data_IF_494311519500
#
_entry.id   IF_494311519500
#
_cell.length_a   1.000
_cell.length_b   1.000
_cell.length_c   1.000
_cell.angle_alpha   90.00
_cell.angle_beta   90.00
_cell.angle_gamma   90.00
#
_symmetry.space_group_name_H-M   'P 1'
#
loop_
_entity.id
_entity.type
_entity.pdbx_description
1 polymer ?
#
# COMPACT_ATOMS: atom_id res chain seq x y z
N UNK A 1 7.39 -46.44 9.68
CA UNK A 1 8.37 -45.48 9.41
C UNK A 1 7.58 -45.41 7.78
N UNK A 2 6.62 -44.45 7.65
CA UNK A 2 5.97 -43.68 6.89
C UNK A 2 6.37 -42.37 6.47
N UNK A 3 7.27 -42.51 5.38
CA UNK A 3 7.60 -41.22 4.57
C UNK A 3 6.22 -40.57 3.87
N UNK A 4 5.81 -39.63 4.36
CA UNK A 4 4.66 -39.44 3.19
C UNK A 4 5.64 -38.28 2.14
N UNK A 5 5.28 -38.87 0.98
CA UNK A 5 5.85 -38.56 -0.10
C UNK A 5 5.36 -37.05 -0.49
N UNK A 6 6.33 -35.96 -0.24
CA UNK A 6 6.58 -34.64 -0.99
C UNK A 6 5.99 -34.68 -2.63
N UNK A 7 4.76 -35.11 -2.95
CA UNK A 7 4.64 -34.31 -4.26
C UNK A 7 5.24 -33.96 -4.82
N UNK A 8 6.07 -33.54 -5.85
CA UNK A 8 6.88 -32.28 -6.64
C UNK A 8 5.82 -31.83 -6.86
N UNK A 9 5.67 -30.47 -6.16
CA UNK A 9 4.56 -29.43 -7.11
C UNK A 9 5.37 -28.94 -8.64
N UNK A 10 4.66 -29.54 -9.72
CA UNK A 10 5.44 -29.21 -10.62
C UNK A 10 5.67 -27.97 -10.77
N UNK A 11 7.20 -27.55 -10.78
CA UNK A 11 7.31 -26.19 -11.42
C UNK A 11 7.00 -26.00 -13.05
N UNK A 12 5.58 -25.15 -13.10
CA UNK A 12 5.02 -24.08 -13.67
C UNK A 12 6.33 -23.71 -14.70
N UNK A 13 6.49 -23.98 -16.22
CA UNK A 13 7.18 -23.44 -16.99
C UNK A 13 7.72 -21.55 -17.08
N UNK A 14 6.75 -21.23 -15.88
CA UNK A 14 6.68 -19.86 -16.18
C UNK A 14 6.75 -19.38 -14.43
N UNK A 15 7.57 -20.08 -13.99
CA UNK A 15 7.90 -19.81 -11.94
C UNK A 15 6.47 -19.73 -11.02
N UNK A 16 5.33 -19.98 -11.81
CA UNK A 16 4.21 -19.49 -10.89
C UNK A 16 3.84 -20.89 -10.13
N UNK A 17 3.48 -20.86 -8.86
CA UNK A 17 2.66 -21.19 -8.21
C UNK A 17 1.25 -22.32 -8.35
N UNK A 18 0.36 -20.91 -8.82
CA UNK A 18 -1.10 -20.77 -8.79
C UNK A 18 -0.88 -21.34 -10.50
N UNK A 19 -0.86 -22.95 -10.78
CA UNK A 19 -1.59 -23.28 -11.78
C UNK A 19 -3.11 -21.98 -12.89
N UNK A 20 -4.09 -22.12 -11.88
CA UNK A 20 -5.16 -21.57 -12.47
C UNK A 20 -5.78 -20.85 -11.34
N UNK A 21 -6.06 -19.58 -11.66
CA UNK A 21 -6.48 -18.16 -10.68
C UNK A 21 -7.72 -18.53 -10.51
N UNK A 22 -8.22 -17.95 -9.24
CA UNK A 22 -9.60 -18.62 -8.89
C UNK A 22 -10.77 -17.60 -9.21
N UNK A 23 -10.27 -16.58 -10.19
CA UNK A 23 -10.97 -15.54 -10.93
C UNK A 23 -10.16 -15.14 -12.29
N UNK A 24 -10.92 -14.96 -13.40
CA UNK A 24 -10.04 -14.68 -14.91
C UNK A 24 -9.76 -13.35 -14.39
N UNK A 25 -8.01 -13.11 -14.72
CA UNK A 25 -7.10 -11.93 -14.31
C UNK A 25 -7.92 -11.25 -15.89
N UNK A 26 -7.64 -9.55 -15.11
CA UNK A 26 -7.64 -8.98 -16.31
C UNK A 26 -6.94 -7.94 -16.34
N UNK A 27 -5.96 -7.68 -15.01
CA UNK A 27 -4.99 -6.73 -15.05
C UNK A 27 -3.24 -7.57 -15.21
N UNK A 28 -2.73 -7.36 -15.45
CA UNK A 28 -1.18 -7.78 -16.61
C UNK A 28 -0.09 -7.19 -15.63
N UNK A 29 -0.80 -5.99 -14.81
CA UNK A 29 1.00 -5.24 -14.06
C UNK A 29 0.02 -4.64 -12.90
N UNK A 30 0.85 -4.12 -12.08
CA UNK A 30 -0.18 -4.08 -10.84
C UNK A 30 0.90 -2.96 -10.13
N UNK A 31 1.18 -1.82 -9.94
CA UNK A 31 1.56 -0.47 -9.60
C UNK A 31 1.31 -0.02 -8.24
N UNK A 32 1.88 -0.40 -7.14
CA UNK A 32 1.82 0.57 -5.84
C UNK A 32 2.10 1.44 -5.72
N UNK A 33 1.32 2.83 -5.39
CA UNK A 33 2.11 4.02 -4.60
C UNK A 33 1.72 4.09 -3.50
N UNK A 34 2.70 3.81 -2.74
CA UNK A 34 2.85 4.15 -1.08
C UNK A 34 3.66 5.24 -0.79
N UNK A 35 2.38 5.69 0.23
CA UNK A 35 2.76 7.22 0.14
C UNK A 35 3.41 6.91 1.93
N UNK A 36 4.94 6.67 2.15
CA UNK A 36 5.50 6.66 3.36
C UNK A 36 4.99 7.81 4.30
N UNK A 37 4.88 7.21 5.89
CA UNK A 37 4.51 8.27 6.60
C UNK A 37 2.85 8.32 6.68
N UNK A 38 2.05 8.07 6.19
CA UNK A 38 1.00 8.04 5.78
C UNK A 38 0.70 9.55 5.07
N UNK A 39 -0.35 9.86 4.14
CA UNK A 39 -1.33 10.97 3.99
C UNK A 39 -2.56 11.16 4.78
N UNK A 40 -2.85 12.38 4.67
CA UNK A 40 -4.09 13.18 5.56
C UNK A 40 -5.57 12.55 4.72
N UNK A 41 -5.63 11.77 4.73
CA UNK A 41 -6.95 11.30 4.00
C UNK A 41 -8.17 12.27 3.90
N UNK A 42 -8.33 12.71 5.10
CA UNK A 42 -9.08 14.00 5.37
C UNK A 42 -8.87 15.44 4.66
N UNK A 43 -7.98 15.84 4.33
CA UNK A 43 -7.60 16.49 3.10
C UNK A 43 -7.26 16.68 2.31
N UNK A 44 -7.43 15.04 1.60
CA UNK A 44 -7.06 14.59 0.40
C UNK A 44 -8.39 14.07 -0.42
N UNK A 45 -8.98 12.70 0.19
CA UNK A 45 -9.91 12.13 -0.06
C UNK A 45 -11.04 11.44 0.38
N UNK A 46 -11.06 12.11 1.73
CA UNK A 46 -12.47 11.49 2.63
C UNK A 46 -12.62 12.80 3.00
N UNK A 47 -13.99 13.58 2.06
CA UNK A 47 -14.34 14.70 2.65
C UNK A 47 -15.31 14.64 3.78
N UNK A 48 -15.08 14.87 4.66
CA UNK A 48 -16.41 15.20 5.75
C UNK A 48 -16.53 17.05 6.09
N UNK A 49 -17.95 16.56 6.05
CA UNK A 49 -19.09 18.05 6.00
C UNK A 49 -18.66 18.35 7.77
N UNK A 50 -18.95 16.92 8.49
CA UNK A 50 -19.07 17.56 9.87
C UNK A 50 -17.94 18.03 10.66
N UNK A 51 -16.52 17.86 10.12
CA UNK A 51 -15.25 18.52 10.79
C UNK A 51 -15.73 19.91 10.18
N UNK A 52 -16.27 20.52 8.83
CA UNK A 52 -16.18 21.86 8.59
C UNK A 52 -17.31 22.73 9.87
N UNK A 53 -18.27 21.90 9.62
CA UNK A 53 -19.10 22.12 10.69
C UNK A 53 -19.07 22.92 12.41
N UNK A 54 -18.23 21.72 12.85
CA UNK A 54 -17.82 21.45 13.88
C UNK A 54 -16.33 22.01 14.61
N UNK A 55 -15.56 22.63 13.12
CA UNK A 55 -14.18 23.64 13.50
C UNK A 55 -14.00 24.33 14.40
N UNK A 56 -13.09 24.13 15.20
CA UNK A 56 -12.70 24.85 16.40
C UNK A 56 -13.50 24.29 17.60
N UNK A 57 -14.20 23.64 17.70
CA UNK A 57 -15.14 22.87 18.81
C UNK A 57 -14.69 22.28 19.54
N UNK A 58 -14.13 21.60 20.86
CA UNK A 58 -13.64 20.90 21.77
C UNK A 58 -13.78 19.51 20.77
N UNK A 59 -12.93 18.54 20.69
CA UNK A 59 -13.15 17.27 19.75
C UNK A 59 -13.85 16.33 21.32
N UNK A 60 -14.80 15.62 20.74
CA UNK A 60 -14.89 14.53 21.36
C UNK A 60 -15.36 13.06 20.72
N UNK A 61 -14.81 11.82 20.89
CA UNK A 61 -14.79 10.92 20.24
C UNK A 61 -15.40 9.84 20.62
N UNK A 62 -16.53 9.68 21.53
CA UNK A 62 -17.38 9.21 22.79
C UNK A 62 -16.07 8.14 23.49
N UNK A 63 -14.97 8.21 23.27
CA UNK A 63 -13.82 7.16 23.81
C UNK A 63 -12.54 7.76 24.28
N UNK A 64 -11.49 6.94 25.05
CA UNK A 64 -10.45 7.59 24.98
C UNK A 64 -9.53 7.29 23.86
N UNK A 65 -9.44 8.19 23.74
CA UNK A 65 -7.81 8.18 22.23
C UNK A 65 -6.84 8.23 22.60
N UNK A 66 -6.04 7.59 22.34
CA UNK A 66 -4.46 7.81 22.75
C UNK A 66 -3.52 8.88 21.92
N UNK A 67 -3.43 10.13 22.86
CA UNK A 67 -2.67 11.17 21.97
C UNK A 67 -0.98 11.60 21.87
N UNK A 68 -0.65 11.14 20.66
CA UNK A 68 1.32 11.26 21.30
C UNK A 68 2.03 12.45 21.62
N UNK A 69 0.84 13.55 22.20
CA UNK A 69 1.34 14.61 22.44
C UNK A 69 0.47 15.41 23.23
N UNK A 70 0.58 16.37 23.80
CA UNK A 70 -0.85 17.15 24.57
C UNK A 70 -1.80 17.36 24.71
N UNK A 71 -2.30 16.30 24.67
CA UNK A 71 -4.34 15.80 24.36
C UNK A 71 -4.33 15.71 22.89
N UNK A 72 -5.68 15.94 22.74
CA UNK A 72 -6.29 16.24 21.51
C UNK A 72 -6.87 17.36 21.53
N UNK A 73 -6.26 17.95 19.98
CA UNK A 73 -6.84 19.48 19.79
C UNK A 73 -8.16 19.66 19.62
N UNK A 74 -8.92 20.74 19.26
CA UNK A 74 -10.45 20.85 18.95
C UNK A 74 -10.30 20.20 17.37
N UNK A 75 -11.61 20.35 17.25
CA UNK A 75 -12.12 19.78 15.67
C UNK A 75 -11.47 20.38 14.97
N UNK A 76 -10.49 19.99 13.59
CA UNK A 76 -9.73 21.25 12.39
C UNK A 76 -11.02 20.73 11.60
N UNK A 77 -11.56 21.51 10.42
CA UNK A 77 -11.60 21.29 9.24
C UNK A 77 -11.01 21.26 7.96
N UNK A 78 -10.69 20.56 6.85
CA UNK A 78 -9.80 19.98 6.10
C UNK A 78 -9.24 21.74 5.66
N UNK A 79 -7.60 21.48 5.47
CA UNK A 79 -6.81 22.60 5.36
C UNK A 79 -7.46 23.10 3.78
N UNK A 80 -7.54 21.94 2.55
CA UNK A 80 -8.08 22.22 1.28
C UNK A 80 -9.29 22.12 0.96
N UNK A 81 -9.98 23.21 -0.06
CA UNK A 81 -11.13 23.13 -0.59
C UNK A 81 -10.98 21.43 -1.10
N UNK A 82 -12.45 21.14 -1.30
CA UNK A 82 -12.88 19.87 -1.81
C UNK A 82 -14.11 20.54 -2.52
N UNK A 83 -13.78 19.72 -3.62
CA UNK A 83 -14.39 20.09 -5.58
C UNK A 83 -15.36 18.50 -5.94
N UNK A 84 -16.23 18.55 -6.61
CA UNK A 84 -16.55 17.28 -7.09
C UNK A 84 -15.65 16.93 -8.24
N UNK A 85 -15.51 15.61 -8.95
CA UNK A 85 -14.62 15.23 -9.88
C UNK A 85 -15.46 14.52 -10.56
N UNK A 86 -15.16 13.90 -11.90
CA UNK A 86 -15.52 13.16 -12.59
C UNK A 86 -16.83 13.21 -12.82
N UNK A 87 -17.63 11.84 -13.22
CA UNK A 87 -19.17 11.61 -13.60
C UNK A 87 -19.73 11.34 -12.19
N UNK A 88 -18.96 10.50 -11.40
CA UNK A 88 -19.61 9.78 -10.34
C UNK A 88 -19.74 10.89 -9.06
N UNK A 89 -19.00 12.66 -9.26
CA UNK A 89 -19.08 13.29 -8.45
C UNK A 89 -18.20 13.21 -7.26
N UNK A 90 -17.37 12.12 -7.25
CA UNK A 90 -16.44 12.46 -5.96
C UNK A 90 -15.42 13.35 -5.43
N UNK A 91 -15.83 13.91 -4.21
CA UNK A 91 -15.36 14.78 -3.66
C UNK A 91 -13.30 14.36 -3.72
N UNK A 92 -12.71 15.48 -3.85
CA UNK A 92 -10.98 15.43 -3.91
C UNK A 92 -10.92 16.82 -3.07
N UNK A 93 -9.92 16.58 -2.26
CA UNK A 93 -9.42 17.85 -2.04
C UNK A 93 -8.60 18.49 -3.43
N UNK A 94 -7.81 19.58 -3.30
CA UNK A 94 -7.60 20.53 -4.13
C UNK A 94 -5.99 20.09 -4.76
N UNK A 95 -5.22 20.09 -3.98
CA UNK A 95 -4.15 19.15 -3.74
C UNK A 95 -3.57 17.78 -4.43
N UNK A 96 -4.96 16.89 -4.84
CA UNK A 96 -5.15 16.00 -5.75
C UNK A 96 -6.29 15.58 -7.05
N UNK A 97 -6.57 17.10 -7.35
CA UNK A 97 -7.27 17.59 -8.04
C UNK A 97 -7.25 17.15 -9.39
N UNK A 98 -5.82 16.90 -10.00
CA UNK A 98 -5.52 15.31 -10.92
C UNK A 98 -5.60 14.67 -11.24
N UNK A 99 -5.95 13.86 -9.80
CA UNK A 99 -6.99 12.83 -10.21
C UNK A 99 -7.89 12.29 -10.15
N UNK A 100 -8.52 13.33 -10.42
CA UNK A 100 -9.90 14.12 -11.11
C UNK A 100 -10.13 13.45 -12.24
N UNK A 101 -9.42 13.35 -13.34
CA UNK A 101 -9.56 12.83 -14.46
C UNK A 101 -9.44 11.69 -14.63
N UNK A 102 -9.29 10.50 -13.52
CA UNK A 102 -9.54 9.34 -14.46
C UNK A 102 -10.02 8.84 -12.39
N UNK A 103 -10.95 9.93 -11.96
CA UNK A 103 -11.81 9.24 -10.78
C UNK A 103 -12.78 8.33 -10.79
N UNK A 104 -12.97 8.84 -11.98
CA UNK A 104 -14.63 7.55 -12.21
C UNK A 104 -13.81 6.05 -12.65
N UNK A 105 -12.47 6.06 -12.43
CA UNK A 105 -12.28 4.43 -12.98
C UNK A 105 -11.45 3.73 -11.55
N UNK A 106 -11.80 4.85 -10.87
CA UNK A 106 -11.14 4.31 -9.30
C UNK A 106 -11.95 4.13 -8.36
N UNK A 107 -11.52 3.00 -7.49
CA UNK A 107 -12.58 2.45 -6.24
C UNK A 107 -12.21 3.28 -5.33
N UNK A 108 -12.70 3.85 -4.25
CA UNK A 108 -11.90 4.44 -3.15
C UNK A 108 -12.85 3.71 -1.68
N UNK A 109 -11.54 2.76 -1.16
CA UNK A 109 -12.07 2.18 0.16
C UNK A 109 -12.08 3.29 1.56
N UNK A 110 -12.95 3.69 1.64
CA UNK A 110 -12.91 4.83 3.07
C UNK A 110 -13.10 3.60 4.43
N UNK A 111 -13.22 3.89 5.58
CA UNK A 111 -13.00 3.51 6.90
C UNK A 111 -12.02 2.23 7.39
N UNK A 112 -11.01 2.34 6.75
CA UNK A 112 -10.12 1.09 6.92
C UNK A 112 -9.09 1.18 7.64
N UNK A 113 -9.40 0.78 8.59
CA UNK A 113 -8.66 0.54 10.44
C UNK A 113 -7.53 -0.23 10.56
N UNK A 114 -6.15 0.32 10.38
CA UNK A 114 -4.57 -0.09 10.78
C UNK A 114 -4.90 -0.45 12.34
N UNK A 115 -4.16 -1.85 12.79
CA UNK A 115 -3.61 -1.99 14.12
C UNK A 115 -3.04 -0.87 15.02
N UNK A 116 -2.24 0.15 14.19
CA UNK A 116 -1.53 0.51 14.54
C UNK A 116 -0.88 2.33 13.99
N UNK A 117 -0.97 2.92 14.69
CA UNK A 117 -0.71 4.32 14.10
C UNK A 117 1.15 4.52 14.04
N UNK A 118 2.14 3.59 15.04
CA UNK A 118 2.98 3.86 14.53
C UNK A 118 3.79 3.55 13.28
N UNK A 119 4.23 4.66 12.55
CA UNK A 119 5.24 4.43 11.08
C UNK A 119 5.73 3.31 10.76
N UNK A 120 6.56 2.53 11.50
CA UNK A 120 7.36 1.61 10.84
C UNK A 120 6.34 0.33 11.14
N UNK A 121 5.61 0.15 12.62
CA UNK A 121 4.73 -1.08 12.16
C UNK A 121 4.02 -0.81 11.01
N UNK A 122 3.16 0.60 10.68
CA UNK A 122 2.02 0.42 9.77
C UNK A 122 2.70 0.39 8.67
N UNK A 123 3.60 0.47 8.24
CA UNK A 123 4.71 0.58 6.52
C UNK A 123 4.57 -1.01 6.77
N UNK A 124 5.19 -2.02 7.80
CA UNK A 124 4.67 -3.49 7.69
C UNK A 124 3.56 -3.99 7.62
N UNK A 125 2.59 -3.42 8.11
CA UNK A 125 0.97 -4.13 8.38
C UNK A 125 0.79 -3.19 6.18
N UNK A 126 1.01 -2.11 5.96
CA UNK A 126 0.14 -1.81 4.48
C UNK A 126 1.17 -2.87 3.53
N UNK A 127 2.62 -3.13 3.60
CA UNK A 127 3.64 -4.15 3.07
C UNK A 127 3.46 -5.61 2.91
N UNK A 128 3.18 -5.77 3.66
CA UNK A 128 3.20 -7.32 4.34
C UNK A 128 1.54 -7.86 5.09
N UNK A 129 0.85 -6.91 5.43
CA UNK A 129 -0.06 -7.47 5.86
C UNK A 129 -0.24 -7.92 7.80
N UNK A 130 1.57 -7.80 8.04
CA UNK A 130 1.50 -8.00 9.52
C UNK A 130 2.58 -6.99 10.22
N UNK A 131 2.46 -6.51 11.09
CA UNK A 131 2.66 -5.11 11.95
C UNK A 131 4.00 -5.32 12.16
N UNK A 132 4.96 -6.37 12.13
CA UNK A 132 6.25 -7.06 12.36
C UNK A 132 7.14 -6.97 11.11
N UNK A 133 8.30 -7.37 11.47
CA UNK A 133 9.17 -8.09 10.25
C UNK A 133 9.07 -9.57 9.97
N UNK A 134 9.69 -10.49 8.56
CA UNK A 134 9.57 -11.51 9.02
C UNK A 134 8.70 -12.25 7.82
N UNK A 135 7.73 -11.13 7.21
CA UNK A 135 6.77 -11.69 6.39
C UNK A 135 6.86 -10.90 4.96
N UNK A 136 6.72 -12.24 3.68
CA UNK A 136 7.23 -11.66 2.86
C UNK A 136 6.40 -10.13 1.87
N UNK A 137 6.74 -9.56 1.21
CA UNK A 137 6.09 -8.15 0.81
C UNK A 137 4.88 -8.47 -0.48
N UNK A 138 4.15 -7.83 -0.36
CA UNK A 138 2.40 -7.71 -1.22
C UNK A 138 3.12 -8.43 -2.60
N UNK A 139 4.53 -7.61 -3.55
CA UNK A 139 5.15 -7.93 -4.64
C UNK A 139 5.61 -9.32 -4.77
N UNK A 140 6.19 -9.62 -3.69
CA UNK A 140 6.92 -11.00 -3.27
C UNK A 140 5.71 -12.09 -3.70
N UNK A 141 4.52 -12.26 -2.93
CA UNK A 141 3.25 -13.05 -3.50
C UNK A 141 3.05 -13.51 -4.71
N UNK A 142 2.83 -11.92 -5.37
CA UNK A 142 2.31 -11.79 -6.64
C UNK A 142 3.37 -12.38 -7.48
N UNK A 143 4.48 -12.19 -7.54
CA UNK A 143 5.84 -13.20 -7.99
C UNK A 143 5.32 -14.44 -7.60
N UNK A 144 5.06 -14.92 -6.26
CA UNK A 144 5.41 -16.63 -5.91
C UNK A 144 3.69 -16.78 -7.02
N UNK A 145 2.79 -16.53 -6.56
CA UNK A 145 1.52 -17.16 -6.95
C UNK A 145 1.30 -16.76 -8.46
N UNK A 146 1.49 -15.67 -9.18
CA UNK A 146 1.68 -15.66 -10.29
C UNK A 146 2.74 -15.65 -11.38
N UNK A 147 3.84 -15.61 -11.02
CA UNK A 147 5.12 -16.05 -11.87
C UNK A 147 5.24 -14.59 -12.67
N UNK A 148 6.33 -14.60 -14.05
CA UNK A 148 6.77 -13.63 -14.57
C UNK A 148 5.71 -13.58 -15.98
N UNK A 149 5.79 -12.79 -16.83
CA UNK A 149 5.42 -12.76 -18.05
C UNK A 149 6.74 -12.19 -18.75
N UNK A 150 8.27 -11.97 -18.32
CA UNK A 150 9.30 -11.67 -19.04
C UNK A 150 10.31 -12.43 -18.17
N UNK A 151 11.19 -13.54 -18.77
CA UNK A 151 12.42 -14.27 -18.51
C UNK A 151 13.40 -13.24 -18.47
N UNK A 152 13.66 -12.07 -18.50
CA UNK A 152 14.75 -11.65 -18.68
C UNK A 152 14.68 -9.76 -17.44
N UNK A 153 13.70 -10.14 -17.32
CA UNK A 153 13.53 -8.85 -16.01
C UNK A 153 12.86 -9.42 -14.76
N UNK A 154 13.16 -8.35 -13.87
CA UNK A 154 12.54 -8.66 -12.33
C UNK A 154 11.32 -8.51 -12.72
N UNK A 155 10.41 -9.94 -11.55
CA UNK A 155 8.99 -9.67 -11.74
C UNK A 155 8.29 -8.42 -10.81
N UNK A 156 9.24 -8.48 -9.65
CA UNK A 156 8.69 -7.73 -8.29
C UNK A 156 9.99 -6.09 -8.85
N UNK A 157 9.83 -4.77 -9.27
CA UNK A 157 10.41 -3.67 -9.13
C UNK A 157 10.49 -2.88 -7.93
N UNK A 158 11.12 -2.58 -7.39
CA UNK A 158 11.10 -0.99 -6.59
C UNK A 158 11.64 0.00 -7.03
N UNK A 159 10.95 0.95 -6.89
CA UNK A 159 11.41 2.72 -7.13
C UNK A 159 11.51 3.38 -6.41
N UNK A 160 12.82 3.42 -4.79
CA UNK A 160 12.28 4.24 -4.04
C UNK A 160 12.74 5.52 -4.06
N UNK A 161 12.01 6.42 -3.25
CA UNK A 161 12.01 7.88 -3.18
C UNK A 161 13.43 8.63 -3.29
N UNK A 162 13.71 9.59 -4.14
CA UNK A 162 15.12 9.78 -4.07
C UNK A 162 15.49 10.39 -2.97
N UNK A 163 14.74 10.69 -1.69
CA UNK A 163 15.10 11.24 -0.60
C UNK A 163 15.63 10.09 0.06
N UNK A 164 15.36 8.97 -0.21
CA UNK A 164 15.74 7.50 0.53
C UNK A 164 14.07 6.42 0.67
N UNK A 165 14.92 5.46 1.66
CA UNK A 165 13.68 4.49 2.26
C UNK A 165 12.66 5.06 2.71
N UNK A 166 11.24 4.41 2.85
CA UNK A 166 10.30 4.34 4.13
C UNK A 166 10.91 4.02 5.08
N UNK A 167 10.17 4.02 5.97
CA UNK A 167 10.69 3.43 7.40
C UNK A 167 10.59 1.60 7.20
N UNK A 168 11.86 1.33 7.90
CA UNK A 168 12.03 -0.24 7.90
C UNK A 168 12.98 -0.54 6.28
N UNK A 169 13.17 0.13 5.29
CA UNK A 169 13.76 0.16 4.14
C UNK A 169 13.14 -1.24 3.49
N UNK A 170 14.64 -2.33 3.04
CA UNK A 170 14.50 -3.16 2.14
C UNK A 170 13.23 -4.29 2.90
N UNK A 171 13.11 -4.11 3.80
CA UNK A 171 12.32 -5.31 4.73
C UNK A 171 11.00 -5.37 4.66
N UNK A 172 10.67 -4.20 4.30
CA UNK A 172 8.72 -3.95 3.55
C UNK A 172 8.80 -4.62 1.95
N UNK A 173 10.09 -5.02 1.08
CA UNK A 173 9.78 -5.92 -0.10
C UNK A 173 10.50 -7.07 -0.07
N UNK A 174 11.08 -7.57 1.13
CA UNK A 174 12.11 -8.85 1.08
C UNK A 174 11.00 -9.93 0.78
N UNK A 175 11.38 -11.12 0.42
CA UNK A 175 10.88 -12.41 0.07
C UNK A 175 10.45 -13.01 1.30
N UNK A 176 11.25 -13.10 2.74
CA UNK A 176 11.18 -13.71 3.59
C UNK A 176 11.29 -14.91 3.89
N UNK A 177 10.28 -15.76 3.64
CA UNK A 177 10.30 -17.24 3.88
C UNK A 177 10.09 -17.75 2.46
N UNK A 178 9.79 -16.93 1.86
CA UNK A 178 9.42 -17.21 0.22
C UNK A 178 10.73 -17.36 -0.37
N UNK A 179 11.20 -18.12 -1.88
CA UNK A 179 12.43 -17.72 -2.24
C UNK A 179 12.76 -16.66 -2.86
N UNK A 180 14.27 -16.32 -2.39
CA UNK A 180 15.03 -15.50 -2.76
C UNK A 180 14.75 -14.28 -3.70
N UNK A 181 14.41 -15.48 -5.09
CA UNK A 181 13.81 -14.69 -6.77
C UNK A 181 12.29 -13.86 -6.79
N UNK A 182 11.61 -14.05 -5.97
CA UNK A 182 10.49 -13.21 -5.52
C UNK A 182 10.54 -12.09 -4.82
N UNK A 183 12.36 -11.63 -4.43
CA UNK A 183 12.46 -10.57 -3.46
C UNK A 183 12.23 -9.19 -4.57
N UNK A 184 11.99 -8.03 -4.29
CA UNK A 184 11.85 -7.05 -4.78
C UNK A 184 12.99 -6.39 -5.15
N UNK A 185 13.62 -6.16 -6.47
CA UNK A 185 14.34 -5.69 -7.00
C UNK A 185 14.61 -4.10 -7.07
N UNK A 186 15.50 -3.19 -6.59
CA UNK A 186 15.32 -1.77 -5.99
C UNK A 186 16.48 -1.04 -7.48
N UNK A 187 16.02 0.11 -8.12
CA UNK A 187 16.30 -0.05 -9.20
C UNK A 187 16.52 2.10 -8.43
N UNK A 188 17.29 3.03 -8.81
CA UNK A 188 17.76 3.95 -8.11
C UNK A 188 17.81 4.64 -9.39
N UNK A 189 17.13 5.48 -10.03
CA UNK A 189 17.09 6.37 -10.81
C UNK A 189 18.48 7.19 -10.69
N UNK A 190 19.07 7.62 -11.89
CA UNK A 190 20.38 8.57 -11.64
C UNK A 190 21.57 8.28 -11.32
N UNK A 191 22.06 6.79 -10.99
CA UNK A 191 23.42 6.36 -10.63
C UNK A 191 23.41 5.49 -11.85
N UNK A 192 25.05 5.44 -11.48
CA UNK A 192 25.40 4.60 -12.82
C UNK A 192 25.47 3.24 -12.79
N UNK A 193 25.47 2.45 -11.18
CA UNK A 193 24.61 1.47 -11.07
C UNK A 193 23.17 1.62 -10.11
N UNK A 194 22.09 1.65 -11.25
CA UNK A 194 20.91 1.70 -10.64
C UNK A 194 20.72 0.72 -9.68
N UNK A 195 21.08 -0.83 -10.43
CA UNK A 195 20.84 -2.00 -9.35
C UNK A 195 21.73 -2.82 -8.33
#
# INVERSE_FOLDING_TARGET
SSMIGMSKLGASTNGRVLNHPHHRPKAKRVIQLFMGGAASHIDLFDYKPALIKHHGEKSDFGEHVEAFQNGLGPWMKPVWEFKPHGGCGKMLGETVSKLGDVVDDMAFVHNLIGKTGVHSQATYLQSTGFDRPGFPGMGCWVSYGLGSMNDNLPTFVVLPDHRGFASNGPKNWGSAFLPAENQGTIIRPGRENPI
#
